data_IF_414537421973
#
_entry.id   IF_414537421973
#
_cell.length_a   1.000
_cell.length_b   1.000
_cell.length_c   1.000
_cell.angle_alpha   90.00
_cell.angle_beta   90.00
_cell.angle_gamma   90.00
#
_symmetry.space_group_name_H-M   'P 1'
#
loop_
_entity.id
_entity.type
_entity.pdbx_description
1 polymer ?
#
# COMPACT_ATOMS: atom_id res chain seq x y z
N UNK A 1 24.46 4.31 -3.49
CA UNK A 1 23.41 4.64 -2.54
C UNK A 1 24.21 5.83 -1.39
N UNK A 2 23.50 6.85 -1.24
CA UNK A 2 23.84 7.57 -0.17
C UNK A 2 24.13 6.64 1.27
N UNK A 3 25.37 7.02 1.81
CA UNK A 3 25.27 6.20 3.54
C UNK A 3 25.16 7.34 4.42
N UNK A 4 24.11 6.81 4.92
CA UNK A 4 23.94 7.55 6.26
C UNK A 4 24.94 7.23 7.22
N UNK A 5 25.61 5.95 7.93
CA UNK A 5 26.26 5.97 9.02
C UNK A 5 25.44 6.10 10.53
N UNK A 6 24.29 5.16 10.17
CA UNK A 6 23.14 5.78 11.42
C UNK A 6 22.45 4.12 11.98
N UNK A 7 23.15 2.76 11.59
CA UNK A 7 22.94 2.02 11.86
C UNK A 7 23.11 1.07 13.52
N UNK A 8 23.75 2.12 13.82
CA UNK A 8 23.89 2.19 15.86
C UNK A 8 23.18 2.67 16.17
N UNK A 9 22.29 3.93 15.90
CA UNK A 9 21.39 4.92 16.06
C UNK A 9 19.81 4.70 16.68
N UNK A 10 19.72 4.65 17.47
CA UNK A 10 17.88 4.11 17.77
C UNK A 10 16.96 5.10 16.99
N UNK A 11 16.47 4.54 16.49
CA UNK A 11 15.15 5.18 15.37
C UNK A 11 13.87 5.85 16.78
N UNK A 12 13.75 7.10 16.76
CA UNK A 12 13.12 7.52 17.94
C UNK A 12 11.72 8.34 16.85
N UNK A 13 10.51 8.01 17.28
CA UNK A 13 9.37 9.05 16.82
C UNK A 13 8.27 9.99 17.84
N UNK A 14 8.33 11.14 17.84
CA UNK A 14 7.35 11.73 18.80
C UNK A 14 5.65 12.54 17.76
N UNK A 15 5.33 11.08 17.10
CA UNK A 15 4.14 11.68 16.19
C UNK A 15 3.24 12.00 17.68
N UNK A 16 2.24 13.12 17.43
CA UNK A 16 1.48 13.32 18.28
C UNK A 16 0.44 12.44 18.52
N UNK A 17 -0.67 12.33 19.06
CA UNK A 17 -1.88 11.71 19.84
C UNK A 17 -3.04 12.47 18.70
N UNK A 18 -4.25 10.78 18.33
CA UNK A 18 -5.06 10.93 17.65
C UNK A 18 -6.22 11.78 18.62
N UNK A 19 -7.18 12.10 18.15
CA UNK A 19 -8.37 12.86 19.03
C UNK A 19 -8.63 11.80 19.58
N UNK A 20 -9.77 11.86 20.46
CA UNK A 20 -10.44 10.87 20.98
C UNK A 20 -11.36 10.07 20.39
N UNK A 21 -11.38 8.84 20.35
CA UNK A 21 -12.28 8.05 19.81
C UNK A 21 -13.65 8.44 19.15
N UNK A 22 -14.56 9.23 20.21
CA UNK A 22 -16.27 9.82 19.66
C UNK A 22 -15.69 11.02 18.35
N UNK A 23 -14.51 11.35 18.52
CA UNK A 23 -14.44 12.67 17.70
C UNK A 23 -13.77 11.52 16.74
N UNK A 24 -12.88 10.75 16.22
CA UNK A 24 -12.68 10.05 15.04
C UNK A 24 -14.06 9.57 14.37
N UNK A 25 -14.71 8.75 14.77
CA UNK A 25 -16.40 8.83 14.40
C UNK A 25 -16.86 9.65 13.90
N UNK A 26 -17.21 10.89 14.49
CA UNK A 26 -18.14 12.11 13.76
C UNK A 26 -16.86 12.50 12.47
N UNK A 27 -15.77 12.21 12.66
CA UNK A 27 -14.51 12.81 11.24
C UNK A 27 -15.12 11.70 10.29
N UNK A 28 -15.05 10.44 10.83
CA UNK A 28 -15.30 9.61 9.57
C UNK A 28 -16.64 9.55 8.87
N UNK A 29 -17.64 9.65 9.93
CA UNK A 29 -19.12 9.87 8.89
C UNK A 29 -19.35 11.05 8.63
N UNK A 30 -18.79 12.58 8.78
CA UNK A 30 -18.63 13.22 8.46
C UNK A 30 -18.26 13.51 6.87
N UNK A 31 -16.62 12.81 6.89
CA UNK A 31 -15.75 12.07 5.53
C UNK A 31 -17.02 11.34 4.57
N UNK A 32 -17.44 10.56 4.65
CA UNK A 32 -18.00 9.10 4.13
C UNK A 32 -19.84 10.29 3.48
N UNK A 33 -19.92 11.12 4.67
CA UNK A 33 -21.51 11.87 4.37
C UNK A 33 -20.85 12.80 3.24
N UNK A 34 -20.14 14.07 3.14
CA UNK A 34 -19.66 14.39 2.20
C UNK A 34 -19.31 14.14 0.97
N UNK A 35 -18.69 12.78 0.76
CA UNK A 35 -18.29 12.52 -0.43
C UNK A 35 -18.93 11.43 -1.06
N UNK A 36 -20.20 10.56 -0.62
CA UNK A 36 -21.10 9.45 -0.83
C UNK A 36 -21.69 9.77 -2.09
N UNK A 37 -22.05 11.06 -2.46
CA UNK A 37 -22.92 11.44 -3.86
C UNK A 37 -22.13 12.12 -4.97
N UNK A 38 -21.25 11.84 -4.68
CA UNK A 38 -19.87 12.25 -5.64
C UNK A 38 -20.12 11.15 -6.45
N UNK A 39 -20.18 11.27 -8.39
CA UNK A 39 -20.01 10.35 -9.03
C UNK A 39 -18.55 10.44 -9.87
N UNK A 40 -17.88 11.02 -10.06
CA UNK A 40 -16.71 11.52 -10.74
C UNK A 40 -16.23 10.50 -10.79
N UNK A 41 -15.27 9.82 -12.14
CA UNK A 41 -14.55 9.28 -12.44
C UNK A 41 -14.99 8.05 -13.21
N UNK A 42 -14.47 7.13 -13.24
CA UNK A 42 -15.20 5.50 -14.36
C UNK A 42 -14.58 3.95 -13.17
N UNK A 43 -15.09 3.38 -13.16
CA UNK A 43 -14.93 2.42 -13.28
C UNK A 43 -14.08 1.19 -13.78
N UNK A 44 -13.09 0.54 -13.50
CA UNK A 44 -12.25 -0.14 -14.27
C UNK A 44 -12.67 -1.31 -15.35
N UNK A 45 -12.28 -0.83 -16.20
CA UNK A 45 -13.15 -1.91 -17.48
C UNK A 45 -12.57 -3.02 -18.11
N UNK A 46 -10.65 -2.39 -17.86
CA UNK A 46 -9.91 -3.37 -18.47
C UNK A 46 -9.59 -4.94 -17.80
N UNK A 47 -10.27 -5.23 -17.10
CA UNK A 47 -10.25 -6.43 -16.21
C UNK A 47 -12.06 -6.68 -16.01
N UNK A 48 -12.44 -7.38 -17.01
CA UNK A 48 -13.72 -7.58 -16.67
C UNK A 48 -14.52 -8.10 -15.62
N UNK A 49 -14.08 -8.54 -14.46
CA UNK A 49 -14.75 -8.97 -13.64
C UNK A 49 -14.42 -7.50 -12.26
N UNK A 50 -13.67 -6.40 -12.43
CA UNK A 50 -13.84 -5.15 -12.07
C UNK A 50 -15.11 -4.74 -12.36
N UNK A 51 -15.12 -4.68 -13.78
CA UNK A 51 -16.25 -3.59 -14.17
C UNK A 51 -17.69 -4.16 -13.47
N UNK A 52 -17.70 -5.26 -13.23
CA UNK A 52 -19.23 -5.70 -12.31
C UNK A 52 -19.24 -4.70 -10.78
N UNK A 53 -18.05 -4.26 -10.45
CA UNK A 53 -18.24 -3.48 -9.29
C UNK A 53 -19.16 -2.43 -9.37
N UNK A 54 -20.19 -2.11 -8.18
CA UNK A 54 -21.31 -1.27 -8.12
C UNK A 54 -20.68 -0.15 -7.93
N UNK A 55 -20.85 1.39 -8.88
CA UNK A 55 -20.12 2.38 -8.87
C UNK A 55 -20.70 3.30 -7.82
N UNK A 56 -21.60 2.54 -6.69
CA UNK A 56 -22.44 3.42 -5.31
C UNK A 56 -21.38 2.60 -4.39
N UNK A 57 -20.45 1.43 -4.50
CA UNK A 57 -20.25 1.47 -3.47
C UNK A 57 -18.93 2.48 -2.69
N UNK A 58 -19.13 2.94 -1.44
CA UNK A 58 -18.30 3.50 -0.74
C UNK A 58 -18.23 3.32 0.73
N UNK A 59 -16.79 2.99 1.18
CA UNK A 59 -16.62 2.66 2.12
C UNK A 59 -15.56 3.06 3.14
N UNK A 60 -14.97 3.86 4.44
CA UNK A 60 -13.99 3.99 4.84
C UNK A 60 -13.82 3.68 5.95
N UNK A 61 -12.93 3.17 6.65
CA UNK A 61 -12.72 2.71 8.12
C UNK A 61 -10.93 3.54 8.43
N UNK A 62 -10.97 4.03 9.86
CA UNK A 62 -9.89 4.55 10.60
C UNK A 62 -9.82 3.28 11.20
N UNK A 63 -7.90 2.99 11.23
CA UNK A 63 -7.62 2.05 12.20
C UNK A 63 -6.88 2.69 13.38
N UNK A 64 -6.59 3.15 14.19
CA UNK A 64 -5.79 3.81 15.29
C UNK A 64 -4.59 1.98 15.73
N UNK A 65 -3.23 3.35 16.30
CA UNK A 65 -2.42 2.27 16.47
C UNK A 65 -2.61 1.37 18.03
N UNK A 66 -3.73 2.25 18.97
CA UNK A 66 -4.42 1.57 20.04
C UNK A 66 -5.10 0.14 20.04
N UNK A 67 -5.72 0.02 18.83
CA UNK A 67 -6.22 -1.07 17.91
C UNK A 67 -8.14 -0.33 17.78
N UNK A 68 -8.34 1.09 18.26
CA UNK A 68 -10.03 1.20 17.60
C UNK A 68 -9.64 1.58 16.14
N UNK A 69 -11.12 1.18 16.08
CA UNK A 69 -11.60 1.27 14.67
C UNK A 69 -13.30 1.78 14.41
N UNK A 70 -12.96 3.16 13.12
CA UNK A 70 -13.89 3.46 12.97
C UNK A 70 -14.06 3.82 11.44
N UNK A 71 -15.77 3.62 11.76
CA UNK A 71 -16.11 2.84 10.09
C UNK A 71 -16.99 3.80 9.35
N UNK A 72 -17.18 3.92 8.26
CA UNK A 72 -18.48 4.27 7.65
C UNK A 72 -18.99 3.84 6.16
N UNK A 73 -19.90 3.52 6.23
CA UNK A 73 -20.31 3.05 4.58
C UNK A 73 -20.54 1.49 4.68
N UNK A 74 -19.85 1.40 3.52
CA UNK A 74 -19.49 -0.34 2.61
C UNK A 74 -18.27 -0.97 3.01
N UNK A 75 -17.88 -0.72 4.58
CA UNK A 75 -16.47 -1.31 4.78
C UNK A 75 -15.97 -2.36 4.94
N UNK A 76 -17.03 -3.12 4.54
CA UNK A 76 -17.01 -4.96 4.80
C UNK A 76 -17.14 -5.30 3.72
N UNK A 77 -17.20 -4.90 2.02
CA UNK A 77 -17.23 -5.10 0.82
C UNK A 77 -15.93 -5.68 0.40
N UNK A 78 -15.81 -7.01 0.16
CA UNK A 78 -14.81 -7.61 -0.47
C UNK A 78 -14.49 -7.19 -1.66
N UNK A 79 -13.31 -6.83 -1.87
CA UNK A 79 -12.41 -6.55 -3.34
C UNK A 79 -11.24 -6.97 -3.35
N UNK A 80 -10.55 -7.15 -4.79
CA UNK A 80 -9.38 -7.98 -4.87
C UNK A 80 -8.51 -6.46 -4.44
N UNK A 81 -7.58 -6.68 -3.71
CA UNK A 81 -6.32 -5.88 -3.01
C UNK A 81 -5.52 -5.18 -4.34
N UNK A 82 -4.86 -5.70 -5.38
CA UNK A 82 -4.83 -5.21 -6.86
C UNK A 82 -2.91 -5.00 -6.13
N UNK A 83 -2.80 -3.61 -6.96
CA UNK A 83 -1.28 -3.20 -6.50
C UNK A 83 -1.06 -2.49 -5.00
N UNK A 84 -1.94 -2.75 -4.37
CA UNK A 84 -1.99 -3.05 -2.73
C UNK A 84 -1.22 -3.36 -2.02
N UNK A 85 -1.10 -4.93 -2.90
CA UNK A 85 -0.35 -6.06 -2.09
C UNK A 85 1.23 -5.50 -2.28
N UNK A 86 1.55 -4.52 -3.19
CA UNK A 86 2.92 -4.67 -3.39
C UNK A 86 3.72 -4.06 -2.50
N UNK A 87 2.96 -2.94 -1.54
CA UNK A 87 3.20 -1.92 0.03
C UNK A 87 3.87 -3.32 0.75
N UNK A 88 3.27 -4.49 1.05
CA UNK A 88 3.29 -5.42 2.03
C UNK A 88 4.01 -6.34 1.67
N UNK A 89 4.16 -6.95 0.76
CA UNK A 89 4.97 -8.11 0.04
C UNK A 89 6.09 -7.27 -0.38
N UNK A 90 6.86 -5.75 -0.67
CA UNK A 90 7.91 -5.20 0.28
C UNK A 90 8.65 -5.23 1.48
N UNK A 91 7.45 -4.89 2.06
CA UNK A 91 7.44 -5.39 3.98
C UNK A 91 8.03 -6.15 3.98
N UNK A 92 7.78 -7.84 3.85
CA UNK A 92 7.92 -8.92 3.96
C UNK A 92 9.01 -9.23 3.39
N UNK A 93 9.68 -9.16 1.92
CA UNK A 93 10.34 -9.05 1.45
C UNK A 93 11.73 -8.82 2.41
N UNK A 94 11.63 -7.40 2.23
CA UNK A 94 12.69 -6.55 2.85
C UNK A 94 13.34 -7.14 4.10
N UNK A 95 12.27 -7.42 5.16
CA UNK A 95 12.21 -7.82 6.79
C UNK A 95 13.19 -9.40 6.75
N UNK A 96 12.92 -10.03 5.83
CA UNK A 96 13.54 -11.50 5.80
C UNK A 96 15.04 -11.31 4.75
N UNK A 97 15.28 -10.29 3.51
CA UNK A 97 16.39 -10.20 3.23
C UNK A 97 17.40 -9.50 3.37
N UNK A 98 17.03 -8.59 4.04
CA UNK A 98 17.42 -7.28 4.78
C UNK A 98 17.83 -6.03 3.63
N UNK A 99 17.91 -4.64 4.36
CA UNK A 99 18.02 -3.58 3.81
C UNK A 99 18.59 -3.16 2.52
N UNK A 100 20.09 -3.57 2.52
CA UNK A 100 20.95 -3.40 1.75
C UNK A 100 20.73 -3.77 0.46
N UNK A 101 20.23 -5.50 0.74
CA UNK A 101 19.98 -6.33 -0.33
C UNK A 101 18.56 -5.90 -1.11
N UNK A 102 17.80 -5.36 -0.77
CA UNK A 102 16.12 -5.10 -1.29
C UNK A 102 16.74 -4.01 -1.92
N UNK A 103 17.18 -3.00 -1.38
CA UNK A 103 17.49 -1.59 -2.69
C UNK A 103 18.44 -1.55 -3.37
N UNK A 104 19.41 -2.60 -3.38
CA UNK A 104 20.18 -2.84 -4.43
C UNK A 104 19.03 -3.76 -5.41
N UNK A 105 18.81 -4.42 -5.15
CA UNK A 105 18.26 -5.46 -6.06
C UNK A 105 16.93 -5.27 -6.77
N UNK A 106 16.15 -4.31 -6.18
CA UNK A 106 14.66 -3.70 -6.14
C UNK A 106 14.90 -2.12 -6.45
N UNK A 107 15.38 -1.74 -5.65
CA UNK A 107 15.44 0.16 -5.83
C UNK A 107 14.78 0.64 -5.02
N UNK A 108 14.54 2.18 -4.86
CA UNK A 108 13.88 3.14 -4.13
C UNK A 108 13.46 4.29 -4.80
N UNK A 109 13.90 4.54 -5.98
CA UNK A 109 13.49 6.07 -6.73
C UNK A 109 12.39 5.69 -7.70
N UNK A 110 11.90 6.90 -7.61
CA UNK A 110 10.75 6.91 -8.66
C UNK A 110 11.11 6.90 -10.24
N UNK A 111 10.57 6.65 -11.22
CA UNK A 111 10.92 6.74 -12.20
C UNK A 111 10.56 6.91 -13.20
N UNK A 112 9.65 8.52 -12.75
CA UNK A 112 9.10 10.01 -13.22
C UNK A 112 8.38 9.01 -14.65
N UNK A 113 7.91 7.82 -14.89
CA UNK A 113 7.14 7.39 -16.21
C UNK A 113 6.31 6.39 -15.24
N UNK A 114 5.23 5.91 -16.58
CA UNK A 114 3.89 5.35 -15.98
C UNK A 114 4.75 4.09 -14.88
N UNK A 115 3.69 3.49 -14.31
CA UNK A 115 3.79 2.07 -13.32
C UNK A 115 4.44 0.79 -14.10
N UNK A 116 3.65 0.75 -15.57
CA UNK A 116 3.88 -0.37 -16.10
C UNK A 116 4.84 -0.47 -17.56
N UNK A 117 6.02 0.97 -16.43
CA UNK A 117 6.59 1.17 -18.28
C UNK A 117 7.91 0.34 -18.46
N UNK A 118 8.10 -0.18 -20.00
CA UNK A 118 9.04 -1.15 -20.34
C UNK A 118 10.37 -0.20 -20.31
N UNK A 119 10.08 1.24 -20.69
CA UNK A 119 11.23 2.01 -21.08
C UNK A 119 11.62 2.00 -19.56
N UNK A 120 10.82 2.35 -18.79
CA UNK A 120 11.44 3.11 -17.58
C UNK A 120 12.80 1.74 -17.01
N UNK A 121 13.05 0.14 -17.22
CA UNK A 121 13.51 -0.87 -17.25
C UNK A 121 14.72 -1.04 -18.24
N UNK A 122 14.77 -0.74 -19.73
CA UNK A 122 15.59 -0.26 -20.47
C UNK A 122 16.70 1.38 -19.98
N UNK A 123 15.71 1.74 -19.71
CA UNK A 123 16.50 3.58 -18.99
C UNK A 123 17.23 3.22 -18.32
N UNK A 124 17.76 2.01 -17.41
CA UNK A 124 18.16 1.98 -15.82
C UNK A 124 18.62 0.80 -16.31
N UNK A 125 19.29 0.46 -16.86
CA UNK A 125 19.71 -0.85 -17.19
C UNK A 125 19.46 -2.16 -16.37
N UNK A 126 18.06 -2.82 -16.73
CA UNK A 126 17.20 -3.47 -16.25
C UNK A 126 16.59 -3.44 -14.72
N UNK A 127 17.25 -2.15 -14.27
CA UNK A 127 16.34 -1.69 -12.72
C UNK A 127 15.21 -1.52 -13.00
N UNK A 128 14.18 -2.42 -11.74
CA UNK A 128 12.80 -1.50 -11.84
C UNK A 128 12.36 -0.40 -10.95
N UNK A 129 13.86 0.12 -10.57
CA UNK A 129 14.15 1.51 -9.55
C UNK A 129 13.13 1.28 -8.34
N UNK A 130 12.02 0.65 -8.33
CA UNK A 130 11.68 0.97 -7.28
C UNK A 130 10.20 -0.41 -6.73
N UNK A 131 9.72 -1.01 -5.43
CA UNK A 131 8.95 -1.98 -6.03
C UNK A 131 7.32 -1.39 -5.90
N UNK A 132 7.08 -0.24 -6.37
CA UNK A 132 5.81 0.11 -6.76
C UNK A 132 5.19 -0.04 -7.74
N UNK A 133 6.19 -0.02 -8.62
CA UNK A 133 5.95 -0.76 -10.18
C UNK A 133 5.98 -1.75 -10.63
N UNK A 134 5.24 -2.14 -11.54
CA UNK A 134 4.71 -3.39 -11.63
C UNK A 134 6.23 -4.34 -12.19
N UNK A 135 7.53 -3.71 -12.62
CA UNK A 135 8.47 -4.42 -12.56
C UNK A 135 9.16 -5.03 -11.22
N UNK A 136 8.98 -3.74 -10.39
CA UNK A 136 10.01 -4.07 -9.64
C UNK A 136 8.69 -4.82 -8.35
N UNK A 137 7.56 -5.06 -8.37
CA UNK A 137 7.16 -5.79 -7.24
C UNK A 137 7.15 -7.03 -7.92
N UNK A 138 7.21 -7.67 -9.41
CA UNK A 138 7.28 -8.97 -9.78
C UNK A 138 8.85 -9.19 -9.46
N UNK A 139 9.84 -8.18 -9.27
CA UNK A 139 11.13 -8.48 -8.72
C UNK A 139 11.20 -8.83 -7.07
N UNK A 140 10.29 -8.12 -6.39
CA UNK A 140 10.33 -8.47 -4.89
C UNK A 140 9.46 -9.78 -4.71
N UNK A 141 8.67 -10.25 -5.44
CA UNK A 141 7.94 -11.07 -5.11
C UNK A 141 9.07 -12.51 -5.38
N UNK A 142 9.80 -12.27 -6.55
CA UNK A 142 10.88 -13.31 -6.79
C UNK A 142 11.98 -13.65 -5.74
N UNK A 143 12.11 -12.54 -4.67
CA UNK A 143 12.57 -12.65 -3.96
C UNK A 143 12.06 -13.18 -2.58
N UNK A 144 10.87 -13.04 -2.43
CA UNK A 144 10.43 -13.61 -1.12
C UNK A 144 10.78 -15.55 -0.80
N UNK A 145 11.73 -15.36 -0.07
CA UNK A 145 11.88 -17.14 0.42
C UNK A 145 11.00 -17.96 -0.03
N UNK A 146 11.84 -19.15 -0.39
CA UNK A 146 10.61 -20.36 -0.66
C UNK A 146 11.59 -21.49 -1.83
N UNK A 147 11.61 -22.46 -1.48
CA UNK A 147 12.29 -23.43 -2.12
C UNK A 147 11.84 -23.90 -3.11
N UNK A 148 10.18 -23.63 -3.80
CA UNK A 148 9.34 -24.14 -5.11
C UNK A 148 8.25 -23.17 -4.70
N UNK A 149 7.40 -22.67 -6.09
CA UNK A 149 6.89 -21.88 -6.32
C UNK A 149 5.29 -21.39 -5.19
N UNK A 150 5.04 -22.83 -4.59
CA UNK A 150 3.64 -22.83 -3.69
C UNK A 150 4.23 -22.67 -1.88
N UNK A 151 5.52 -22.61 -1.84
CA UNK A 151 5.82 -22.17 -0.67
C UNK A 151 5.89 -20.53 -0.23
N UNK A 152 6.68 -20.23 -1.46
CA UNK A 152 6.56 -18.93 -1.49
C UNK A 152 5.22 -18.13 -1.64
N UNK A 153 4.19 -18.87 -2.56
CA UNK A 153 3.06 -18.19 -2.51
C UNK A 153 2.78 -18.36 -1.00
N UNK A 154 2.50 -19.06 -0.14
CA UNK A 154 1.87 -19.42 1.45
C UNK A 154 2.32 -18.44 1.97
N UNK A 155 3.33 -18.23 1.67
CA UNK A 155 4.43 -17.30 3.03
C UNK A 155 3.76 -16.02 2.81
N UNK A 156 3.47 -15.72 1.30
CA UNK A 156 2.70 -14.45 1.01
C UNK A 156 1.23 -14.10 1.15
N UNK A 157 0.87 -15.21 1.14
CA UNK A 157 -0.62 -15.02 1.49
C UNK A 157 -0.58 -15.22 3.36
N UNK A 158 0.40 -15.80 3.67
CA UNK A 158 0.40 -15.81 5.54
C UNK A 158 0.92 -14.65 5.69
N UNK A 159 1.42 -13.85 5.61
CA UNK A 159 2.13 -12.85 5.47
C UNK A 159 1.06 -11.48 5.36
N UNK A 160 0.72 -11.74 4.29
CA UNK A 160 -0.49 -10.60 4.13
C UNK A 160 -1.88 -10.69 4.90
N UNK A 161 -1.56 -12.02 5.42
CA UNK A 161 -3.23 -12.38 6.61
C UNK A 161 -2.73 -11.73 8.05
N UNK A 162 -1.26 -12.35 8.23
CA UNK A 162 -1.26 -10.71 9.46
C UNK A 162 -1.00 -9.72 9.38
N UNK A 163 -0.55 -9.17 8.39
CA UNK A 163 -1.20 -7.58 8.33
C UNK A 163 -2.59 -7.37 8.65
N UNK A 164 -3.34 -8.30 7.80
CA UNK A 164 -5.07 -7.80 7.63
C UNK A 164 -5.40 -8.49 9.58
N UNK A 165 -4.72 -9.18 9.70
CA UNK A 165 -5.06 -9.76 10.94
C UNK A 165 -5.73 -11.06 11.21
N UNK A 166 -6.47 -11.34 9.84
CA UNK A 166 -7.29 -12.79 9.36
C UNK A 166 -6.75 -13.41 7.78
N UNK A 167 -7.29 -14.52 8.10
CA UNK A 167 -7.06 -15.21 6.60
C UNK A 167 -7.42 -14.49 5.68
N UNK A 168 -6.56 -13.93 4.77
CA UNK A 168 -6.98 -13.57 3.28
C UNK A 168 -7.09 -14.45 2.49
N UNK A 169 -8.15 -14.54 1.31
CA UNK A 169 -8.83 -15.71 0.47
C UNK A 169 -8.51 -15.18 -0.64
N UNK A 170 -7.68 -16.03 -1.71
CA UNK A 170 -7.70 -15.82 -3.21
C UNK A 170 -8.34 -15.83 -3.73
N UNK A 171 -9.24 -14.55 -4.94
CA UNK A 171 -10.43 -14.81 -5.48
C UNK A 171 -10.08 -15.42 -6.81
N UNK A 172 -10.65 -16.56 -7.07
CA UNK A 172 -10.63 -17.51 -7.69
C UNK A 172 -10.55 -17.10 -9.50
N UNK A 173 -11.92 -16.38 -8.93
CA UNK A 173 -12.53 -15.68 -10.25
C UNK A 173 -11.61 -14.57 -10.61
N UNK A 174 -11.38 -13.44 -9.48
CA UNK A 174 -10.21 -12.43 -10.37
C UNK A 174 -8.83 -13.02 -10.92
N UNK A 175 -7.82 -13.80 -10.09
CA UNK A 175 -7.33 -14.28 -10.76
C UNK A 175 -7.11 -15.24 -11.89
N UNK A 176 -8.23 -15.63 -12.24
CA UNK A 176 -8.53 -16.13 -13.26
C UNK A 176 -8.58 -15.15 -14.66
N UNK A 177 -9.16 -14.33 -14.10
CA UNK A 177 -9.00 -13.07 -15.08
C UNK A 177 -8.42 -12.20 -15.65
N UNK A 178 -7.14 -12.25 -14.15
CA UNK A 178 -6.17 -11.03 -14.57
C UNK A 178 -5.15 -12.18 -14.90
N UNK A 179 -5.00 -13.67 -14.84
CA UNK A 179 -4.12 -14.52 -15.91
C UNK A 179 -4.16 -14.57 -16.78
N UNK A 180 -5.53 -14.41 -17.10
CA UNK A 180 -5.74 -14.37 -18.96
C UNK A 180 -5.30 -13.08 -19.84
N UNK A 181 -5.41 -11.93 -18.97
CA UNK A 181 -4.89 -10.85 -19.28
C UNK A 181 -3.63 -10.06 -19.24
N UNK A 182 -2.72 -10.82 -17.97
CA UNK A 182 -1.24 -9.79 -17.72
C UNK A 182 -0.21 -10.32 -18.65
N UNK A 183 -0.33 -10.22 -19.54
CA UNK A 183 0.64 -10.79 -21.09
C UNK A 183 1.74 -9.51 -20.73
N UNK A 184 1.05 -7.96 -20.36
CA UNK A 184 2.67 -7.14 -20.22
C UNK A 184 3.15 -7.60 -18.54
N UNK A 185 2.76 -8.14 -17.99
CA UNK A 185 3.52 -8.59 -16.51
C UNK A 185 4.51 -9.50 -17.09
N UNK A 186 4.31 -10.59 -18.10
CA UNK A 186 4.91 -11.69 -18.28
C UNK A 186 5.61 -11.34 -19.02
N UNK A 187 5.98 -9.87 -20.12
CA UNK A 187 6.86 -9.52 -21.24
C UNK A 187 8.02 -8.68 -20.18
N UNK A 188 7.16 -8.07 -18.83
CA UNK A 188 8.12 -7.25 -17.78
C UNK A 188 8.83 -8.27 -17.26
N UNK A 189 8.52 -9.49 -17.02
CA UNK A 189 9.03 -10.56 -16.38
C UNK A 189 10.07 -11.22 -17.16
N UNK A 190 10.27 -11.27 -18.74
CA UNK A 190 11.22 -11.79 -19.28
C UNK A 190 12.37 -11.05 -19.37
N UNK A 191 11.96 -9.73 -19.60
CA UNK A 191 12.57 -8.46 -19.67
C UNK A 191 13.78 -8.45 -18.46
N UNK A 192 13.45 -8.64 -17.55
CA UNK A 192 13.72 -8.51 -15.85
C UNK A 192 15.00 -9.49 -15.95
N UNK A 193 14.40 -10.96 -16.82
CA UNK A 193 15.32 -11.89 -16.50
C UNK A 193 16.79 -11.74 -17.51
N UNK A 194 15.88 -10.90 -18.92
CA UNK A 194 17.51 -10.92 -19.62
C UNK A 194 18.23 -9.79 -18.94
N UNK A 195 18.05 -9.36 -18.40
CA UNK A 195 19.01 -8.04 -17.26
C UNK A 195 19.65 -9.11 -15.92
N UNK A 196 19.22 -10.19 -16.12
CA UNK A 196 19.85 -10.82 -15.01
C UNK A 196 18.96 -10.77 -13.26
N UNK A 197 18.08 -9.81 -13.55
CA UNK A 197 16.98 -9.31 -12.27
C UNK A 197 16.43 -9.72 -11.94
N UNK A 198 15.65 -11.01 -12.03
CA UNK A 198 15.11 -11.66 -11.45
C UNK A 198 15.49 -12.89 -11.07
N UNK A 199 15.18 -13.25 -9.90
CA UNK A 199 15.48 -14.20 -8.89
C UNK A 199 15.37 -16.13 -9.47
N UNK A 200 14.11 -15.98 -9.88
CA UNK A 200 12.85 -16.96 -9.99
C UNK A 200 12.77 -17.62 -11.88
N UNK A 201 11.90 -18.45 -11.97
CA UNK A 201 11.38 -17.98 -13.42
C UNK A 201 10.51 -17.01 -14.03
N UNK A 202 10.10 -16.72 -14.87
CA UNK A 202 9.45 -15.75 -15.31
C UNK A 202 8.06 -15.82 -15.42
N UNK A 203 7.85 -17.24 -15.54
CA UNK A 203 6.47 -17.50 -15.39
C UNK A 203 5.82 -18.17 -13.70
N UNK A 204 6.61 -18.04 -13.11
CA UNK A 204 6.63 -18.82 -11.45
C UNK A 204 6.20 -17.09 -10.69
N UNK A 205 7.43 -16.30 -11.47
CA UNK A 205 6.97 -14.94 -10.46
C UNK A 205 5.79 -14.09 -11.12
N UNK A 206 5.67 -14.22 -12.47
CA UNK A 206 4.17 -13.67 -12.83
C UNK A 206 3.11 -14.12 -12.41
N UNK A 207 3.28 -15.34 -12.56
CA UNK A 207 2.02 -16.38 -11.40
C UNK A 207 1.81 -16.22 -9.86
N UNK A 208 2.83 -15.76 -9.38
CA UNK A 208 2.83 -15.75 -7.52
C UNK A 208 2.09 -13.86 -7.71
N UNK A 209 3.03 -13.32 -8.43
CA UNK A 209 2.49 -11.90 -8.33
C UNK A 209 0.95 -11.22 -8.97
N UNK A 210 0.65 -12.49 -9.68
CA UNK A 210 -1.33 -12.35 -9.99
C UNK A 210 -2.08 -12.95 -9.00
N UNK A 211 -1.37 -13.77 -8.35
CA UNK A 211 -1.98 -14.49 -7.16
C UNK A 211 -2.54 -13.43 -6.00
N UNK A 212 -1.49 -12.40 -5.41
CA UNK A 212 -1.54 -11.94 -4.35
C UNK A 212 -2.26 -10.38 -4.77
N UNK A 213 -2.28 -10.21 -6.14
CA UNK A 213 -3.28 -9.43 -6.68
C UNK A 213 -4.40 -9.05 -6.46
N UNK A 214 -4.72 -10.67 -6.42
CA UNK A 214 -5.99 -11.30 -6.45
C UNK A 214 -6.46 -11.91 -5.22
N UNK A 215 -5.81 -11.29 -3.71
CA UNK A 215 -6.29 -11.07 -2.44
C UNK A 215 -7.54 -10.63 -2.35
N UNK A 216 -8.49 -11.05 -1.69
CA UNK A 216 -9.59 -10.36 -0.99
C UNK A 216 -9.51 -9.76 -0.13
N UNK A 217 -9.93 -8.54 -0.08
CA UNK A 217 -9.92 -7.77 1.10
C UNK A 217 -10.68 -6.60 1.65
N UNK A 218 -11.04 -6.17 2.41
CA UNK A 218 -12.10 -4.75 2.62
C UNK A 218 -11.54 -3.60 3.25
N UNK A 219 -12.31 -2.31 3.47
CA UNK A 219 -11.89 -1.38 3.51
C UNK A 219 -11.10 -1.59 5.00
N UNK A 220 -11.75 -2.11 6.15
CA UNK A 220 -11.21 -2.30 7.40
C UNK A 220 -10.38 -3.14 7.16
N UNK A 221 -9.79 -4.04 6.38
CA UNK A 221 -8.83 -4.62 6.14
C UNK A 221 -7.48 -3.66 5.80
N UNK A 222 -7.43 -3.24 4.67
CA UNK A 222 -6.58 -2.00 4.48
C UNK A 222 -5.86 -1.14 5.51
N UNK A 223 -7.06 -0.45 6.33
CA UNK A 223 -6.88 0.17 7.77
C UNK A 223 -6.24 -0.66 8.59
N UNK A 224 -6.37 -2.16 8.90
CA UNK A 224 -5.89 -2.63 9.91
C UNK A 224 -4.19 -3.25 9.00
N UNK A 225 -4.29 -3.33 8.13
CA UNK A 225 -2.47 -3.32 7.61
C UNK A 225 -2.13 -2.05 7.36
N UNK A 226 -2.24 -1.16 6.95
CA UNK A 226 -1.97 0.16 7.12
C UNK A 226 -1.56 0.51 8.76
N UNK A 227 -2.28 0.30 9.65
CA UNK A 227 -2.17 0.88 10.91
C UNK A 227 -0.95 -0.03 11.61
N UNK A 228 -0.92 -1.69 10.64
CA UNK A 228 0.51 -2.53 11.36
C UNK A 228 1.64 -1.55 11.01
N UNK A 229 2.09 -1.48 10.04
CA UNK A 229 2.82 -0.56 9.46
C UNK A 229 2.98 1.35 10.08
N UNK A 230 2.01 1.52 10.59
CA UNK A 230 1.62 2.92 11.44
C UNK A 230 2.31 2.31 12.96
N UNK A 231 2.17 1.52 13.29
CA UNK A 231 2.84 0.73 14.62
C UNK A 231 4.23 0.20 14.67
N UNK A 232 4.93 0.24 13.74
CA UNK A 232 6.41 0.07 13.67
C UNK A 232 6.71 -1.67 13.37
N UNK A 233 5.19 -2.22 12.59
CA UNK A 233 5.28 -3.81 12.43
C UNK A 233 4.30 -4.50 13.32
N UNK A 234 3.77 -4.15 14.29
CA UNK A 234 2.95 -4.67 15.40
C UNK A 234 1.13 -4.36 14.72
N UNK A 235 0.55 -5.67 14.76
CA UNK A 235 -0.92 -5.49 14.18
C UNK A 235 -1.37 -4.81 15.71
N UNK A 236 -2.08 -4.08 15.19
CA UNK A 236 -2.91 -3.29 16.48
C UNK A 236 -4.20 -4.10 17.20
N UNK A 237 -4.59 -5.20 16.19
CA UNK A 237 -5.97 -5.63 16.70
C UNK A 237 -5.20 -7.02 17.25
N UNK A 238 -4.25 -7.73 16.84
CA UNK A 238 -3.53 -9.13 17.18
C UNK A 238 -2.48 -8.84 18.21
N UNK A 239 -2.10 -8.08 18.36
CA UNK A 239 -0.75 -7.41 18.87
C UNK A 239 0.24 -8.46 18.50
N UNK A 240 0.35 -9.06 17.24
CA UNK A 240 1.75 -9.70 16.45
C UNK A 240 2.13 -8.93 15.67
N UNK A 241 4.11 -9.04 15.97
CA UNK A 241 4.74 -8.47 15.19
C UNK A 241 4.69 -9.20 13.69
N UNK A 242 4.33 -8.24 12.88
CA UNK A 242 4.56 -8.94 10.76
C UNK A 242 5.90 -8.70 11.01
N UNK A 243 6.43 -7.16 10.90
CA UNK A 243 7.95 -7.26 10.25
C UNK A 243 8.34 -6.21 11.41
N UNK A 244 9.81 -6.03 11.20
CA UNK A 244 10.59 -5.10 12.10
C UNK A 244 9.98 -3.72 12.05
N UNK A 245 10.39 -2.99 13.06
CA UNK A 245 9.84 -1.33 13.07
C UNK A 245 10.95 -1.03 11.53
N UNK A 246 12.09 -0.78 11.33
CA UNK A 246 12.66 -0.76 10.53
C UNK A 246 12.06 -0.89 9.26
N UNK A 247 11.56 -1.93 9.01
CA UNK A 247 11.45 -2.63 7.62
C UNK A 247 10.01 -1.19 7.45
N UNK A 248 8.98 -1.55 8.43
CA UNK A 248 7.97 -0.37 8.69
C UNK A 248 7.98 0.96 8.10
N UNK A 249 9.24 1.54 8.60
CA UNK A 249 9.64 2.49 8.22
C UNK A 249 10.13 3.27 6.77
N UNK A 250 10.56 2.11 6.20
CA UNK A 250 10.99 1.77 5.02
C UNK A 250 10.20 1.73 4.07
N UNK A 251 8.95 0.54 4.55
CA UNK A 251 8.18 0.96 3.54
C UNK A 251 7.38 1.80 3.12
N UNK A 252 6.91 2.80 4.50
CA UNK A 252 6.44 4.01 4.04
C UNK A 252 6.79 5.22 3.88
N UNK A 253 8.73 5.64 4.05
CA UNK A 253 9.33 6.38 3.01
C UNK A 253 9.12 6.02 1.63
N UNK A 254 8.86 4.59 1.30
CA UNK A 254 8.48 4.22 -0.32
C UNK A 254 7.19 4.86 -0.43
N UNK A 255 6.60 4.58 0.13
CA UNK A 255 4.77 4.28 0.08
C UNK A 255 4.73 6.16 -0.31
N UNK A 256 5.44 6.96 0.39
CA UNK A 256 5.27 8.68 0.46
C UNK A 256 5.76 8.89 -0.77
N UNK A 257 6.72 8.23 -1.70
CA UNK A 257 7.30 8.61 -2.80
C UNK A 257 7.04 8.20 -3.99
N UNK A 258 6.38 6.75 -3.84
CA UNK A 258 6.35 6.10 -5.21
C UNK A 258 4.71 5.44 -5.01
N UNK A 259 4.09 5.28 -4.08
CA UNK A 259 2.91 4.80 -3.83
C UNK A 259 1.34 5.14 -4.94
N UNK A 260 1.52 6.15 -5.22
CA UNK A 260 -0.07 6.72 -5.65
C UNK A 260 0.36 6.90 -7.68
N UNK A 261 1.12 5.96 -8.14
CA UNK A 261 1.50 6.10 -9.65
C UNK A 261 2.31 7.31 -9.61
N UNK A 262 1.60 7.91 -10.98
CA UNK A 262 2.09 8.91 -11.42
C UNK A 262 1.54 10.48 -10.82
N UNK A 263 0.77 10.27 -9.83
CA UNK A 263 0.17 11.38 -8.50
C UNK A 263 1.17 11.44 -7.57
N UNK A 264 2.22 10.22 -6.90
CA UNK A 264 2.93 10.50 -6.02
C UNK A 264 2.89 11.23 -5.33
N UNK A 265 3.77 12.42 -6.16
CA UNK A 265 4.52 13.93 -5.52
C UNK A 265 3.18 14.25 -5.52
N UNK A 266 1.70 15.05 -6.37
CA UNK A 266 0.68 15.53 -5.84
C UNK A 266 -0.03 14.89 -4.63
N UNK A 267 -0.13 13.91 -4.68
CA UNK A 267 -0.57 13.21 -3.41
C UNK A 267 0.13 13.66 -2.11
N UNK A 268 1.28 13.40 -1.97
CA UNK A 268 2.11 13.66 -0.50
C UNK A 268 2.32 15.52 -0.45
N UNK A 269 2.08 15.83 -1.49
CA UNK A 269 1.70 17.35 -0.88
C UNK A 269 0.97 17.88 -1.02
N UNK A 270 -0.66 17.47 -1.20
CA UNK A 270 -1.76 18.00 -0.78
C UNK A 270 -2.42 17.24 0.32
N UNK A 271 -1.86 15.63 0.65
CA UNK A 271 -2.56 14.98 1.91
C UNK A 271 -1.89 14.47 2.76
N UNK A 272 -0.35 14.27 2.23
CA UNK A 272 0.90 14.63 3.22
C UNK A 272 1.13 13.20 3.79
N UNK A 273 0.35 12.03 3.76
CA UNK A 273 0.62 10.29 3.55
C UNK A 273 1.63 9.75 2.87
N UNK A 274 2.00 9.05 3.52
CA UNK A 274 2.20 7.58 2.81
C UNK A 274 1.14 6.88 2.36
N UNK A 275 0.72 6.41 0.90
CA UNK A 275 -0.34 5.30 0.47
C UNK A 275 -0.13 5.09 -0.23
N UNK A 276 -1.29 3.96 -0.58
CA UNK A 276 -0.95 2.88 -2.10
C UNK A 276 -2.26 3.04 -2.53
N UNK A 277 -2.57 2.46 -3.71
CA UNK A 277 -3.73 2.56 -4.55
C UNK A 277 -4.13 1.62 -5.44
N UNK A 278 -5.08 0.53 -5.64
CA UNK A 278 -5.40 -0.20 -5.83
C UNK A 278 -6.39 -0.05 -7.47
N UNK A 279 -6.42 -0.49 -8.85
CA UNK A 279 -7.18 -0.44 -9.74
C UNK A 279 -8.76 -0.78 -9.16
N UNK A 280 -8.96 -1.28 -8.41
CA UNK A 280 -10.37 -2.00 -8.09
C UNK A 280 -10.63 -0.79 -6.81
N UNK A 281 -9.83 0.41 -7.01
CA UNK A 281 -10.43 1.63 -6.40
C UNK A 281 -10.32 1.26 -4.71
N UNK A 282 -9.58 0.24 -3.88
CA UNK A 282 -8.89 0.40 -2.85
C UNK A 282 -7.56 1.33 -2.84
N UNK A 283 -7.68 2.33 -1.43
CA UNK A 283 -7.12 3.05 -1.11
C UNK A 283 -6.03 3.11 0.55
N UNK A 284 -5.30 2.68 0.50
CA UNK A 284 -4.62 2.92 2.03
C UNK A 284 -3.65 4.19 2.65
N UNK A 285 -3.81 5.01 3.29
CA UNK A 285 -3.12 5.74 3.54
C UNK A 285 -2.82 5.62 5.63
N UNK A 286 -1.24 6.16 5.60
CA UNK A 286 -0.96 5.73 7.08
C UNK A 286 -0.28 6.69 7.37
N UNK A 287 -0.21 7.11 9.04
CA UNK A 287 0.06 7.90 9.53
C UNK A 287 0.94 7.52 10.72
N UNK A 288 2.04 7.58 10.60
CA UNK A 288 3.14 6.70 11.58
C UNK A 288 2.73 7.32 13.06
N UNK A 289 2.56 5.98 13.76
CA UNK A 289 2.45 6.50 15.11
C UNK A 289 0.68 7.21 15.54
N UNK A 290 0.12 7.09 14.46
CA UNK A 290 -1.26 7.03 14.75
C UNK A 290 -2.54 6.20 13.94
N UNK A 291 -1.59 5.75 13.28
CA UNK A 291 -3.00 4.80 12.61
C UNK A 291 -2.99 4.89 10.70
N UNK A 292 -3.98 4.41 10.33
CA UNK A 292 -4.09 4.32 8.65
C UNK A 292 -5.83 4.62 8.90
N UNK A 293 -5.61 4.92 7.21
CA UNK A 293 -6.97 4.95 6.59
C UNK A 293 -6.54 4.04 5.52
N UNK A 294 -8.32 3.08 5.46
CA UNK A 294 -8.56 2.39 4.40
C UNK A 294 -9.87 2.54 3.71
N UNK A 295 -9.92 2.83 2.47
CA UNK A 295 -10.66 3.43 1.45
C UNK A 295 -11.33 2.32 0.67
N UNK A 296 -12.25 1.97 -0.24
CA UNK A 296 -13.09 1.44 -0.67
C UNK A 296 -13.97 2.32 -2.27
N UNK A 297 -13.73 2.81 -3.08
CA UNK A 297 -14.68 3.00 -3.76
C UNK A 297 -14.29 2.95 -5.19
N UNK A 298 -14.92 2.37 -6.25
CA UNK A 298 -14.38 1.83 -7.47
C UNK A 298 -14.29 2.63 -8.42
N UNK A 299 -14.80 3.52 -8.42
CA UNK A 299 -14.76 4.96 -9.35
C UNK A 299 -13.24 5.56 -9.65
N UNK A 300 -12.57 5.87 -9.85
CA UNK A 300 -11.15 6.18 -10.69
C UNK A 300 -11.17 7.14 -11.65
N UNK A 301 -10.21 7.97 -11.15
CA UNK A 301 -9.80 9.05 -12.00
C UNK A 301 -8.86 8.54 -12.96
N UNK A 302 -8.07 9.52 -14.02
CA UNK A 302 -7.39 8.83 -15.14
C UNK A 302 -5.78 8.71 -14.85
N UNK A 303 -5.40 8.75 -13.51
CA UNK A 303 -4.33 8.08 -12.95
C UNK A 303 -4.17 6.74 -12.20
N UNK A 304 -5.79 6.03 -12.27
CA UNK A 304 -6.10 4.67 -11.65
C UNK A 304 -6.40 4.83 -10.10
N UNK A 305 -6.14 5.82 -9.47
CA UNK A 305 -6.61 6.04 -8.04
C UNK A 305 -8.52 6.87 -7.85
N UNK A 306 -9.19 5.87 -6.74
CA UNK A 306 -10.16 5.98 -6.36
C UNK A 306 -10.47 7.97 -6.24
N UNK A 307 -11.35 8.46 -7.01
CA UNK A 307 -11.66 9.77 -6.70
C UNK A 307 -12.45 10.34 -5.17
N UNK A 308 -13.19 9.88 -4.32
CA UNK A 308 -14.12 9.54 -3.14
C UNK A 308 -13.14 8.73 -2.06
N UNK A 309 -12.13 7.78 -2.44
CA UNK A 309 -10.97 7.56 -1.80
C UNK A 309 -9.85 8.75 -1.32
N UNK A 310 -9.79 9.38 -2.55
CA UNK A 310 -8.48 10.74 -2.20
C UNK A 310 -9.56 11.86 -1.15
N UNK A 311 -10.53 11.90 -2.20
CA UNK A 311 -10.71 13.37 -1.39
C UNK A 311 -11.48 12.73 0.63
N UNK A 312 -11.81 11.68 0.52
CA UNK A 312 -11.68 11.49 2.14
C UNK A 312 -10.58 11.17 2.83
N UNK A 313 -9.22 10.80 2.14
CA UNK A 313 -8.13 11.01 3.02
C UNK A 313 -7.62 12.08 3.11
N UNK A 314 -7.98 12.94 1.87
CA UNK A 314 -7.28 14.66 2.36
C UNK A 314 -8.36 15.37 3.26
N UNK A 315 -9.54 15.06 3.58
CA UNK A 315 -10.65 15.72 4.52
C UNK A 315 -9.60 14.87 5.86
N UNK A 316 -9.66 13.80 5.90
CA UNK A 316 -9.18 12.97 7.21
C UNK A 316 -8.01 13.56 7.81
N UNK A 317 -7.21 14.00 6.72
CA UNK A 317 -5.81 13.91 7.37
C UNK A 317 -5.26 15.62 7.65
N UNK A 318 -6.40 16.11 7.13
CA UNK A 318 -6.65 17.57 7.88
C UNK A 318 -7.08 17.90 9.41
N UNK A 319 -8.45 16.86 9.03
CA UNK A 319 -9.18 17.11 9.97
C UNK A 319 -8.53 15.67 11.40
N UNK A 320 -8.26 15.15 11.52
CA UNK A 320 -7.35 14.28 12.52
C UNK A 320 -5.80 14.41 12.73
N UNK A 321 -5.70 15.60 11.57
CA UNK A 321 -3.92 15.85 12.00
C UNK A 321 -2.95 15.12 11.40
N UNK A 322 -3.38 14.30 10.21
CA UNK A 322 -2.51 13.28 10.05
C UNK A 322 -1.33 13.62 9.36
N UNK A 323 -1.08 14.67 8.60
CA UNK A 323 0.11 15.18 7.88
C UNK A 323 1.30 15.09 8.15
N UNK A 324 1.96 14.51 7.71
CA UNK A 324 3.31 14.67 8.18
C UNK A 324 4.07 15.61 8.39
N UNK A 325 3.50 16.60 7.53
CA UNK A 325 5.04 17.66 7.15
C UNK A 325 4.02 19.36 7.90
N UNK A 326 2.81 18.68 8.02
CA UNK A 326 1.67 19.61 9.45
C UNK A 326 2.28 19.80 10.44
N UNK A 327 2.56 21.42 10.83
CA UNK A 327 2.84 21.81 12.00
C UNK A 327 2.47 22.76 12.69
N UNK A 328 2.18 22.99 13.83
CA UNK A 328 1.40 24.16 14.89
C UNK A 328 2.31 25.02 15.44
N UNK A 329 2.58 26.55 15.51
CA UNK A 329 3.31 27.40 16.51
C UNK A 329 3.01 26.56 17.83
N UNK A 330 4.66 26.30 18.56
CA UNK A 330 4.88 26.23 19.53
C UNK A 330 3.97 27.13 20.76
N UNK A 331 2.72 27.25 21.12
CA UNK A 331 2.09 28.14 22.04
C UNK A 331 3.44 28.18 23.03
N UNK A 332 4.28 29.52 23.43
CA UNK A 332 5.04 29.55 24.90
C UNK A 332 4.37 29.08 25.88
N UNK A 333 4.75 27.84 26.41
CA UNK A 333 4.84 27.56 27.95
C UNK A 333 5.69 27.75 28.67
N UNK A 334 6.09 27.44 29.80
CA UNK A 334 7.11 27.88 30.02
C UNK A 334 8.78 26.69 30.16
N UNK A 335 9.81 27.23 29.52
CA UNK A 335 10.72 26.17 29.26
C UNK A 335 10.96 25.21 30.18
N UNK A 336 11.61 24.02 29.37
CA UNK A 336 11.47 22.91 30.30
C UNK A 336 12.90 23.48 31.21
N UNK A 337 12.76 23.36 32.49
CA UNK A 337 13.96 23.24 33.34
C UNK A 337 14.93 21.94 33.42
#
# INVERSE_FOLDING_TARGET
>A
MFQTDVTDVPQLSFTGAMPGAGRIDQLVAEAHDRYSGQDDGTVADYIPLLAEADPAWFGLSVVDVDGGTHAAGDVDIAFSIQSISKAFVFALAADEIGHDTIVETVGVNNTGLAFNSVVAVELNDGSPMNPMVNAGAIATTALVPGAHADERWQRIRDGLSRFAGRPLALDGEVYRSESFTNHRNQALALLLQSYGRLAIAPDEATDIYTRQCSLAVTAQDLAVMGATLADGGVNPVTGERVVSAETARDTLALLASCGMYERSGEWLFEIGLPAKSGVSGGIVAIAPGKGAVGTFSPRLDEAGNSVRGQRACAFLSRALGLNLFASAPRAAGPSPA
#
